data_IF_827080524827
#
_entry.id   IF_827080524827
#
_cell.length_a   1.000
_cell.length_b   1.000
_cell.length_c   1.000
_cell.angle_alpha   90.00
_cell.angle_beta   90.00
_cell.angle_gamma   90.00
#
_symmetry.space_group_name_H-M   'P 1'
#
loop_
_entity.id
_entity.type
_entity.pdbx_description
1 polymer ?
#
# COMPACT_ATOMS: atom_id res chain seq x y z
N UNK A 1 13.07 -6.13 5.75
CA UNK A 1 12.76 -7.32 4.97
C UNK A 1 11.90 -6.92 3.50
N UNK A 2 12.21 -7.73 2.66
CA UNK A 2 11.74 -7.04 1.27
C UNK A 2 10.67 -7.98 1.08
N UNK A 3 9.64 -7.46 0.16
CA UNK A 3 8.47 -8.88 -0.20
C UNK A 3 8.95 -8.11 -2.34
N UNK A 4 8.52 -9.56 -2.41
CA UNK A 4 8.55 -9.00 -4.03
C UNK A 4 7.60 -9.64 -4.69
N UNK A 5 7.45 -9.51 -5.68
CA UNK A 5 6.43 -9.93 -6.93
C UNK A 5 7.22 -9.91 -8.16
N UNK A 6 6.68 -10.67 -9.44
CA UNK A 6 6.49 -10.37 -10.83
C UNK A 6 5.49 -9.97 -11.38
N UNK A 7 4.51 -9.31 -10.91
CA UNK A 7 3.63 -8.94 -11.34
C UNK A 7 3.76 -7.49 -12.51
N UNK A 8 2.61 -6.48 -12.79
CA UNK A 8 2.62 -5.60 -13.34
C UNK A 8 3.61 -4.52 -12.08
N UNK A 9 4.75 -3.27 -12.52
CA UNK A 9 4.93 -2.39 -11.62
C UNK A 9 3.16 -1.24 -11.09
N UNK A 10 3.62 -0.86 -10.34
CA UNK A 10 2.83 0.05 -9.82
C UNK A 10 3.57 1.25 -10.60
N UNK A 11 2.56 2.11 -10.83
CA UNK A 11 2.85 3.54 -11.90
C UNK A 11 3.45 4.81 -10.85
N UNK A 12 4.50 5.35 -11.45
CA UNK A 12 5.31 6.73 -10.62
C UNK A 12 4.37 7.35 -10.26
N UNK A 13 3.26 7.79 -11.24
CA UNK A 13 2.21 8.97 -10.19
C UNK A 13 1.32 8.48 -9.65
N UNK A 14 1.40 7.49 -8.70
CA UNK A 14 0.45 6.54 -7.85
C UNK A 14 1.28 6.04 -6.60
N UNK A 15 2.33 5.98 -6.82
CA UNK A 15 3.26 5.36 -5.44
C UNK A 15 3.13 6.48 -4.77
N UNK A 16 2.98 7.87 -4.61
CA UNK A 16 2.32 8.65 -2.95
C UNK A 16 1.46 8.07 -2.44
N UNK A 17 0.39 7.88 -3.35
CA UNK A 17 -1.27 7.24 -3.26
C UNK A 17 -1.37 5.90 -2.55
N UNK A 18 -0.15 4.88 -2.50
CA UNK A 18 -0.82 3.33 -2.17
C UNK A 18 -0.53 3.57 -0.85
N UNK A 19 -0.19 4.51 0.31
CA UNK A 19 -0.32 4.47 1.93
C UNK A 19 -1.10 5.20 1.95
N UNK A 20 -1.99 5.71 0.82
CA UNK A 20 -3.08 6.89 1.23
C UNK A 20 -3.72 5.60 2.10
N UNK A 21 -5.28 5.95 2.93
CA UNK A 21 -6.30 5.23 3.20
C UNK A 21 -7.32 5.43 2.07
N UNK A 22 -8.13 4.23 1.60
CA UNK A 22 -8.95 3.80 0.97
C UNK A 22 -8.54 3.96 -0.77
N UNK A 23 -7.21 4.28 -1.39
CA UNK A 23 -6.70 4.16 -2.33
C UNK A 23 -6.65 2.94 -2.94
N UNK A 24 -7.15 3.00 -4.02
CA UNK A 24 -7.12 1.54 -4.80
C UNK A 24 -7.26 1.65 -6.41
N UNK A 25 -6.72 0.59 -6.67
CA UNK A 25 -6.30 0.52 -8.97
C UNK A 25 -7.87 -0.44 -9.13
N UNK A 26 -8.18 -1.28 -7.82
CA UNK A 26 -9.32 -2.61 -7.90
C UNK A 26 -10.60 -1.72 -7.95
N UNK A 27 -11.30 -2.43 -9.19
CA UNK A 27 -12.52 -2.16 -9.34
C UNK A 27 -13.49 -2.21 -8.24
N UNK A 28 -15.14 -1.18 -7.61
CA UNK A 28 -15.61 -1.11 -6.82
C UNK A 28 -16.01 -2.54 -5.99
N UNK A 29 -16.23 -3.04 -5.18
CA UNK A 29 -16.34 -4.03 -4.76
C UNK A 29 -15.23 -4.90 -4.51
N UNK A 30 -14.30 -4.92 -4.97
CA UNK A 30 -13.17 -5.90 -5.11
C UNK A 30 -11.86 -5.09 -4.10
N UNK A 31 -11.92 -4.63 -2.98
CA UNK A 31 -11.37 -3.98 -1.97
C UNK A 31 -11.83 -3.01 -1.39
N UNK A 32 -11.12 -3.00 -0.51
CA UNK A 32 -11.68 -1.59 0.65
C UNK A 32 -10.01 -0.55 0.78
N UNK A 33 -9.55 -0.88 0.24
CA UNK A 33 -7.64 0.15 -0.11
C UNK A 33 -7.21 0.45 1.46
N UNK A 34 -7.35 -0.84 2.15
CA UNK A 34 -6.92 0.00 3.69
C UNK A 34 -5.80 -0.72 3.88
N UNK A 35 -4.95 -1.80 3.32
CA UNK A 35 -4.61 -2.99 3.55
C UNK A 35 -3.03 -2.33 4.16
N UNK A 36 -2.51 -1.25 2.73
CA UNK A 36 -1.13 -0.60 2.63
C UNK A 36 -0.97 0.46 3.77
N UNK A 37 -1.93 1.72 4.27
CA UNK A 37 -2.11 2.42 5.09
C UNK A 37 -2.07 1.93 6.58
N UNK A 38 -3.03 0.78 6.73
CA UNK A 38 -2.56 0.15 8.13
C UNK A 38 -1.45 -0.26 8.23
N UNK A 39 -0.83 -1.28 7.29
CA UNK A 39 0.91 -1.82 7.48
C UNK A 39 1.51 -0.67 7.87
N UNK A 40 1.42 0.76 6.61
CA UNK A 40 2.14 1.47 7.42
C UNK A 40 2.26 1.89 8.90
N UNK A 41 0.72 2.08 9.18
CA UNK A 41 0.56 2.57 10.71
C UNK A 41 1.22 1.53 11.85
N UNK A 42 1.04 0.07 11.77
CA UNK A 42 1.51 -0.67 12.63
C UNK A 42 2.99 -0.49 12.54
N UNK A 43 3.50 -0.38 11.29
CA UNK A 43 5.10 -0.53 11.60
C UNK A 43 5.42 0.80 12.17
N UNK A 44 4.78 2.03 12.14
CA UNK A 44 4.92 3.46 12.66
C UNK A 44 4.95 3.10 14.44
N UNK A 45 3.94 2.31 14.80
CA UNK A 45 3.77 2.14 16.10
C UNK A 45 4.87 1.49 17.10
N UNK A 46 5.61 0.66 15.90
CA UNK A 46 6.64 -0.32 16.11
C UNK A 46 8.09 0.34 15.75
N UNK A 47 8.24 1.54 15.90
CA UNK A 47 9.40 2.61 15.33
C UNK A 47 10.21 1.41 13.54
N UNK A 48 8.94 1.17 13.27
CA UNK A 48 9.68 0.27 11.98
C UNK A 48 8.95 1.22 10.80
N UNK A 49 9.47 1.71 9.65
CA UNK A 49 9.09 2.25 8.17
C UNK A 49 8.88 0.97 6.95
N UNK A 50 7.69 2.08 6.33
CA UNK A 50 7.93 1.04 5.22
C UNK A 50 7.93 1.94 3.91
N UNK A 51 9.29 1.16 3.29
CA UNK A 51 9.67 1.67 2.01
C UNK A 51 9.10 1.17 0.91
#
# INVERSE_FOLDING_TARGET
LVIANNGPHIPPDILDKVLEPFFTTKPVGDGTGLGLSVSATILKEHDGNLE
#
